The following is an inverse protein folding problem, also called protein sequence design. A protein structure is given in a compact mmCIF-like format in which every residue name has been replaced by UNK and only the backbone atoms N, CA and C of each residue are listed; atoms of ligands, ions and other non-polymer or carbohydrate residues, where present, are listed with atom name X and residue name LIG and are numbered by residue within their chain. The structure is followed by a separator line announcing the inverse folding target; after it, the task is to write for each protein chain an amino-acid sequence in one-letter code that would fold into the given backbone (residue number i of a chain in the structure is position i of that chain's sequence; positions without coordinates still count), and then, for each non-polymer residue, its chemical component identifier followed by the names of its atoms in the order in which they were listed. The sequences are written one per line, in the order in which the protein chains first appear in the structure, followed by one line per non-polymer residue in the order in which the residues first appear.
data_IF_924460721796
#
_entry.id   IF_924460721796
#
_cell.length_a   1.000
_cell.length_b   1.000
_cell.length_c   1.000
_cell.angle_alpha   90.00
_cell.angle_beta   90.00
_cell.angle_gamma   90.00
#
_symmetry.space_group_name_H-M   'P 1'
#
loop_
_entity.id
_entity.type
_entity.pdbx_description
1 polymer ?
#
# COMPACT_ATOMS: atom_id res chain seq x y z
N UNK A 1 -1.29 24.04 -7.14
CA UNK A 1 -0.92 23.23 -6.10
C UNK A 1 0.41 22.43 -6.72
N UNK A 2 1.50 21.95 -5.49
CA UNK A 2 2.38 21.26 -5.86
C UNK A 2 2.11 19.83 -5.79
N UNK A 3 3.05 19.42 -6.78
CA UNK A 3 2.73 17.63 -7.39
C UNK A 3 3.52 16.93 -5.88
N UNK A 4 2.15 16.02 -5.26
CA UNK A 4 2.20 15.27 -4.60
C UNK A 4 2.66 13.78 -5.20
N UNK A 5 3.80 13.34 -4.41
CA UNK A 5 5.08 11.99 -4.68
C UNK A 5 4.16 11.31 -3.63
N UNK A 6 3.60 10.12 -4.68
CA UNK A 6 3.01 8.91 -3.91
C UNK A 6 4.25 8.11 -4.11
N UNK A 7 4.62 6.96 -2.86
CA UNK A 7 5.53 6.23 -2.53
C UNK A 7 4.58 4.91 -2.23
N UNK A 8 3.83 4.27 -3.26
CA UNK A 8 3.11 2.82 -3.07
C UNK A 8 4.19 1.33 -2.71
N UNK A 9 4.07 1.13 -1.38
CA UNK A 9 4.72 0.24 -0.90
C UNK A 9 4.02 -1.10 -1.33
N UNK A 10 4.39 -1.99 -1.93
CA UNK A 10 3.87 -3.38 -1.98
C UNK A 10 4.37 -4.63 -1.57
N UNK A 11 4.28 -5.49 -1.01
CA UNK A 11 4.80 -6.82 -0.42
C UNK A 11 4.08 -7.51 -1.34
N UNK A 12 4.55 -8.38 -2.28
CA UNK A 12 4.70 -9.10 -3.66
C UNK A 12 4.57 -8.72 -5.09
N UNK A 13 5.07 -9.63 -5.69
CA UNK A 13 5.31 -9.07 -7.08
C UNK A 13 3.99 -9.41 -7.59
N UNK A 14 3.78 -8.56 -8.88
CA UNK A 14 2.82 -9.19 -10.16
C UNK A 14 3.06 -10.11 -10.71
N UNK A 15 2.61 -11.40 -10.39
CA UNK A 15 3.01 -12.68 -11.00
C UNK A 15 2.11 -13.04 -12.14
N UNK A 16 1.23 -12.42 -12.15
CA UNK A 16 0.01 -12.27 -13.49
C UNK A 16 0.42 -11.62 -14.10
N UNK A 17 0.37 -12.32 -15.54
CA UNK A 17 0.29 -11.19 -16.61
C UNK A 17 -0.32 -10.25 -17.00
N UNK A 18 -1.77 -10.83 -16.82
CA UNK A 18 -3.03 -9.64 -17.05
C UNK A 18 -3.25 -8.59 -15.77
N UNK A 19 -2.39 -8.48 -14.27
CA UNK A 19 -2.18 -7.77 -13.72
C UNK A 19 -1.16 -6.62 -13.78
N UNK A 20 0.16 -7.29 -14.18
CA UNK A 20 0.57 -6.36 -14.71
C UNK A 20 1.07 -5.39 -15.87
N UNK A 21 0.61 -6.27 -16.76
CA UNK A 21 -0.49 -5.51 -17.91
C UNK A 21 -1.30 -4.11 -17.72
N UNK A 22 -2.53 -4.65 -16.64
CA UNK A 22 -3.37 -3.48 -16.37
C UNK A 22 -2.83 -2.51 -15.73
N UNK A 23 -1.69 -3.24 -14.77
CA UNK A 23 -1.01 -1.66 -14.08
C UNK A 23 -0.41 -1.05 -14.95
N UNK A 24 0.48 -1.60 -16.04
CA UNK A 24 0.86 -0.82 -17.55
C UNK A 24 0.07 0.44 -17.62
N UNK A 25 -1.28 0.36 -18.02
CA UNK A 25 -2.43 0.83 -18.54
C UNK A 25 -2.93 1.84 -17.92
N UNK A 26 -3.23 1.32 -15.89
CA UNK A 26 -3.54 2.54 -15.01
C UNK A 26 -2.18 3.38 -15.31
N UNK A 27 -0.82 3.33 -14.91
CA UNK A 27 0.12 4.09 -14.63
C UNK A 27 0.23 5.22 -16.04
N UNK A 28 -0.19 4.69 -17.08
CA UNK A 28 -0.02 6.19 -18.13
C UNK A 28 -1.59 6.94 -18.03
N UNK A 29 -2.07 6.62 -17.50
CA UNK A 29 -3.03 6.90 -16.98
C UNK A 29 -3.00 8.24 -15.77
N UNK A 30 -2.22 8.19 -14.99
CA UNK A 30 -2.28 8.35 -13.53
C UNK A 30 -2.23 10.53 -14.12
N UNK A 31 -3.02 10.57 -13.15
CA UNK A 31 -3.22 12.43 -13.47
C UNK A 31 -1.81 13.28 -12.80
N UNK A 32 -1.29 14.05 -13.82
CA UNK A 32 -0.11 14.96 -13.83
C UNK A 32 0.04 15.75 -12.06
N UNK A 33 -1.23 15.95 -11.66
CA UNK A 33 -0.86 16.15 -10.29
C UNK A 33 -0.22 15.18 -9.26
N UNK A 34 0.03 13.99 -9.70
CA UNK A 34 0.56 13.03 -8.74
C UNK A 34 2.01 12.32 -9.40
N UNK A 35 2.79 11.91 -8.56
CA UNK A 35 3.95 11.11 -9.09
C UNK A 35 4.12 9.99 -8.36
N UNK A 36 3.26 8.73 -9.37
CA UNK A 36 3.48 7.31 -8.29
C UNK A 36 4.65 6.49 -8.94
N UNK A 37 5.45 6.29 -7.43
CA UNK A 37 6.64 5.10 -7.52
C UNK A 37 6.49 3.98 -6.57
N UNK A 38 5.94 2.94 -7.31
CA UNK A 38 5.54 1.29 -7.37
C UNK A 38 7.04 1.03 -6.40
N UNK A 39 7.43 0.65 -5.29
CA UNK A 39 8.36 -0.04 -4.29
C UNK A 39 7.91 -1.68 -4.20
N UNK A 40 8.24 -2.54 -4.72
CA UNK A 40 8.10 -3.99 -4.71
C UNK A 40 8.80 -4.11 -3.35
N UNK A 41 8.34 -4.79 -1.96
CA UNK A 41 9.26 -5.90 -1.38
C UNK A 41 9.00 -7.10 -1.90
N UNK A 42 9.92 -8.30 -1.43
CA UNK A 42 9.92 -9.86 -2.30
C UNK A 42 8.86 -10.31 -0.74
N UNK A 43 8.21 -10.79 -1.12
CA UNK A 43 7.15 -11.70 -0.27
C UNK A 43 7.98 -13.26 0.46
N UNK A 44 7.71 -13.16 1.62
CA UNK A 44 8.48 -14.37 2.26
C UNK A 44 7.35 -15.43 1.68
N UNK A 45 8.27 -16.72 1.75
CA UNK A 45 7.33 -18.04 1.61
C UNK A 45 6.53 -18.28 2.54
N UNK A 46 5.21 -18.81 2.25
CA UNK A 46 4.51 -18.76 3.46
C UNK A 46 3.63 -20.51 3.38
N UNK A 47 5.12 -21.27 3.98
CA UNK A 47 5.38 -22.79 3.92
C UNK A 47 3.99 -23.50 4.57
N UNK A 48 3.92 -22.48 5.70
CA UNK A 48 2.86 -23.39 6.78
C UNK A 48 2.36 -22.09 7.54
N UNK A 49 0.92 -21.46 6.87
CA UNK A 49 -0.06 -20.55 7.54
C UNK A 49 -1.02 -20.51 9.18
N UNK A 50 -1.04 -22.27 9.11
CA UNK A 50 -1.41 -22.47 10.64
C UNK A 50 -0.77 -22.12 11.93
N UNK A 51 0.70 -21.96 11.57
CA UNK A 51 1.50 -21.65 12.49
C UNK A 51 1.75 -20.34 13.27
N UNK A 52 1.35 -19.69 14.26
CA UNK A 52 1.23 -18.13 14.40
C UNK A 52 2.39 -17.59 14.38
N UNK A 53 3.64 -18.44 14.70
CA UNK A 53 5.01 -18.35 15.11
C UNK A 53 5.59 -17.90 13.58
N UNK A 54 5.37 -18.89 12.42
CA UNK A 54 5.57 -18.30 11.18
C UNK A 54 5.13 -16.82 10.57
N UNK A 55 3.61 -17.11 10.73
CA UNK A 55 3.31 -15.63 10.37
C UNK A 55 3.72 -14.42 10.68
N UNK A 56 4.36 -14.21 12.15
CA UNK A 56 4.59 -13.33 12.76
C UNK A 56 6.13 -13.04 12.00
N UNK A 57 6.68 -14.05 11.78
CA UNK A 57 8.17 -14.05 11.61
C UNK A 57 8.11 -13.70 10.28
N UNK A 58 7.57 -14.05 9.06
CA UNK A 58 6.81 -13.14 8.05
C UNK A 58 6.55 -12.02 8.20
N UNK A 59 5.65 -11.44 8.78
CA UNK A 59 5.10 -10.26 9.29
C UNK A 59 6.54 -9.27 9.63
N UNK A 60 7.25 -10.11 10.40
CA UNK A 60 8.58 -9.29 10.81
C UNK A 60 8.92 -8.70 9.78
N UNK A 61 9.33 -9.66 8.80
CA UNK A 61 10.58 -9.60 8.04
C UNK A 61 10.27 -8.77 6.80
N UNK A 62 9.06 -9.10 6.62
CA UNK A 62 8.44 -7.95 5.30
C UNK A 62 8.24 -6.45 6.54
N UNK A 63 7.76 -6.25 7.39
CA UNK A 63 7.65 -5.07 7.84
C UNK A 63 8.88 -4.64 8.02
N UNK A 64 10.42 -4.95 8.60
CA UNK A 64 11.29 -4.65 8.68
C UNK A 64 11.95 -4.09 7.15
N UNK A 65 11.54 -4.39 6.08
CA UNK A 65 12.12 -4.52 4.64
C UNK A 65 10.67 -3.04 4.20
N UNK A 66 9.49 -3.15 4.72
CA UNK A 66 8.87 -2.14 4.37
C UNK A 66 9.44 -0.82 4.88
N UNK A 67 9.64 -1.16 6.22
CA UNK A 67 9.86 0.25 7.19
C UNK A 67 11.40 0.81 6.79
N UNK A 68 12.37 0.13 5.94
CA UNK A 68 13.56 0.54 5.61
C UNK A 68 13.23 1.29 4.15
N UNK A 69 12.12 1.31 3.81
CA UNK A 69 11.61 2.09 2.50
C UNK A 69 10.99 3.25 2.86
N UNK A 70 10.39 3.25 3.79
CA UNK A 70 9.77 4.92 4.28
C UNK A 70 10.53 5.83 4.36
N UNK A 71 10.09 7.06 3.52
CA UNK A 71 10.94 8.11 3.75
C UNK A 71 10.55 8.63 5.26
N UNK A 72 11.67 9.59 5.42
CA UNK A 72 11.25 10.34 6.43
C UNK A 72 10.44 10.85 7.26
N UNK A 73 10.51 11.88 5.81
CA UNK A 73 9.62 13.36 5.86
C UNK A 73 8.00 12.63 5.24
N UNK A 74 8.21 11.98 4.88
CA UNK A 74 6.39 11.21 4.26
C UNK A 74 5.38 11.43 4.88
N UNK A 75 4.14 11.50 4.82
CA UNK A 75 2.82 11.15 5.47
C UNK A 75 2.90 9.75 5.04
N UNK A 76 2.73 8.84 6.37
CA UNK A 76 2.38 7.46 6.14
C UNK A 76 0.60 6.81 6.07
N UNK A 77 -0.08 6.80 5.21
CA UNK A 77 -0.79 5.56 5.05
C UNK A 77 -0.97 4.14 4.69
N UNK A 78 -1.75 3.63 6.16
CA UNK A 78 -1.38 2.11 6.09
C UNK A 78 -2.91 1.27 5.60
N UNK A 79 -2.86 0.59 4.63
CA UNK A 79 -4.01 0.08 4.01
C UNK A 79 -4.37 -1.16 5.25
N UNK A 80 -5.16 -1.49 6.02
CA UNK A 80 -5.54 -2.52 7.30
C UNK A 80 -7.13 -2.66 7.42
N UNK A 81 -7.50 -3.79 7.11
CA UNK A 81 -8.48 -4.60 7.36
C UNK A 81 -9.44 -3.91 8.39
N UNK A 82 -9.16 -3.49 9.97
CA UNK A 82 -9.43 -2.80 11.37
C UNK A 82 -9.15 -1.26 11.09
N UNK A 83 -8.76 -0.69 10.04
CA UNK A 83 -8.32 1.02 9.48
C UNK A 83 -9.64 1.72 9.13
N UNK A 84 -10.08 3.17 9.55
CA UNK A 84 -11.07 3.58 9.20
C UNK A 84 -11.48 3.41 7.52
N UNK A 85 -12.62 3.14 7.31
CA UNK A 85 -13.34 3.64 6.08
C UNK A 85 -13.94 4.89 6.07
N UNK A 86 -13.19 5.14 4.76
CA UNK A 86 -13.50 6.62 3.93
C UNK A 86 -14.70 6.48 3.67
N UNK A 87 -16.23 6.91 4.33
CA UNK A 87 -17.23 7.49 3.75
C UNK A 87 -18.04 8.45 2.92
N UNK A 88 -16.93 9.41 2.90
CA UNK A 88 -17.63 10.41 2.18
C UNK A 88 -16.31 11.67 1.34
N UNK A 89 -15.42 10.30 1.54
CA UNK A 89 -13.48 11.25 0.73
C UNK A 89 -13.57 9.99 -0.08
N UNK A 90 -12.78 10.82 -1.16
CA UNK A 90 -11.94 9.47 -1.98
C UNK A 90 -10.80 9.57 -1.37
N UNK A 91 -9.51 8.58 -1.77
CA UNK A 91 -8.54 8.72 -1.38
C UNK A 91 -7.94 10.02 -2.15
N UNK A 92 -7.66 10.55 -3.33
CA UNK A 92 -7.25 11.48 -3.32
C UNK A 92 -7.53 12.97 -2.37
N UNK A 93 -8.59 12.85 -2.28
CA UNK A 93 -9.13 14.14 -1.16
C UNK A 93 -8.73 13.82 0.64
N UNK A 94 -8.13 13.03 0.46
CA UNK A 94 -7.06 12.59 1.61
C UNK A 94 -5.70 12.44 1.63
N UNK A 95 -5.21 12.73 0.08
CA UNK A 95 -4.01 12.62 0.13
C UNK A 95 -3.55 14.15 -0.33
N UNK A 96 -5.08 14.93 -0.81
CA UNK A 96 -4.76 16.14 -1.56
C UNK A 96 -4.50 17.20 -0.25
N UNK A 97 -5.47 16.94 0.95
CA UNK A 97 -5.38 17.58 2.54
C UNK A 97 -4.48 17.61 3.06
N UNK A 98 -3.33 16.55 2.64
CA UNK A 98 -2.44 16.65 3.18
C UNK A 98 -1.01 17.51 2.81
N UNK A 99 -0.66 17.89 4.32
CA UNK A 99 0.42 19.07 3.92
C UNK A 99 1.29 18.78 3.22
N UNK A 100 1.51 17.81 3.69
CA UNK A 100 3.28 17.22 2.93
C UNK A 100 3.06 16.61 1.68
N UNK A 101 4.27 17.15 0.52
CA UNK A 101 4.26 16.47 -0.84
C UNK A 101 4.41 14.93 -0.68
N UNK A 102 5.58 14.79 -0.13
CA UNK A 102 5.61 12.85 -0.21
C UNK A 102 4.85 12.42 1.01
N UNK A 103 4.05 11.31 0.21
CA UNK A 103 3.12 10.54 0.46
C UNK A 103 3.72 9.11 0.64
N UNK A 104 3.61 8.11 1.41
CA UNK A 104 4.01 6.92 1.32
C UNK A 104 2.54 5.61 2.09
N UNK A 105 2.16 4.91 0.82
CA UNK A 105 1.33 3.90 1.16
C UNK A 105 1.51 2.66 0.86
N UNK A 106 0.81 1.82 2.14
CA UNK A 106 1.22 0.64 2.05
C UNK A 106 0.39 -0.39 2.35
N UNK A 107 0.98 -1.05 1.21
CA UNK A 107 0.09 -2.40 0.98
C UNK A 107 0.82 -3.95 1.90
N UNK A 108 0.04 -4.21 2.83
CA UNK A 108 0.84 -5.94 3.55
C UNK A 108 1.12 -6.73 2.43
N UNK A 109 1.48 -7.83 2.97
CA UNK A 109 1.30 -9.24 2.30
C UNK A 109 0.22 -10.24 2.66
N UNK A 110 -0.06 -11.57 2.19
CA UNK A 110 -0.92 -12.39 2.61
C UNK A 110 -1.07 -12.24 3.80
N UNK A 111 -0.26 -12.33 4.66
CA UNK A 111 -0.48 -12.14 5.82
C UNK A 111 -0.74 -11.00 6.81
N UNK A 112 -0.94 -9.82 6.06
CA UNK A 112 -0.93 -8.56 6.70
C UNK A 112 0.12 -7.61 7.25
N UNK A 113 -0.28 -6.67 8.24
CA UNK A 113 1.22 -5.80 8.40
C UNK A 113 1.80 -6.20 9.98
N UNK A 114 2.94 -5.91 9.77
CA UNK A 114 3.52 -6.00 11.30
C UNK A 114 2.98 -5.19 12.17
N UNK A 115 2.93 -5.06 13.57
CA UNK A 115 2.63 -3.89 14.35
C UNK A 115 3.79 -2.86 14.37
N UNK A 116 4.53 -2.76 13.86
CA UNK A 116 5.87 -1.63 13.86
C UNK A 116 5.45 -0.95 12.28
N UNK A 117 5.38 -1.50 11.74
CA UNK A 117 4.72 -0.81 10.14
C UNK A 117 3.59 0.37 10.30
N UNK A 118 2.34 -1.02 11.23
CA UNK A 118 1.30 0.18 11.72
C UNK A 118 1.36 1.21 12.68
N UNK A 119 2.00 0.99 13.55
CA UNK A 119 3.04 1.95 14.58
C UNK A 119 3.43 3.37 13.89
N UNK A 120 4.08 3.12 12.11
CA UNK A 120 4.51 4.17 11.65
C UNK A 120 3.59 5.16 11.11
N UNK A 121 1.84 4.50 11.08
CA UNK A 121 0.91 5.10 10.18
C UNK A 121 0.58 6.60 10.88
N UNK A 122 0.26 7.51 10.09
CA UNK A 122 -0.29 8.71 10.23
C UNK A 122 -1.99 8.46 10.04
N UNK A 123 -1.68 7.31 9.02
CA UNK A 123 -3.68 7.06 8.61
C UNK A 123 -3.71 5.34 8.01
N UNK A 124 -4.48 4.96 9.20
CA UNK A 124 -4.89 3.49 9.19
C UNK A 124 -6.15 3.65 8.28
N UNK A 125 -6.06 3.46 6.91
CA UNK A 125 -7.86 3.20 5.96
C UNK A 125 -7.42 1.55 5.82
N UNK A 126 -9.03 1.51 5.55
CA UNK A 126 -9.77 -0.02 5.09
C UNK A 126 -10.63 0.86 4.14
N UNK A 127 -9.92 -0.11 3.19
CA UNK A 127 -10.47 -0.16 1.56
C UNK A 127 -12.70 -0.51 1.49
N UNK A 128 -12.15 -1.83 2.59
CA UNK A 128 -13.44 -2.53 2.23
C UNK A 128 -13.81 -3.52 3.54
N UNK A 129 -15.33 -4.01 4.10
CA UNK A 129 -15.27 -5.28 4.89
C UNK A 129 -14.93 -6.20 4.55
N UNK A 130 -14.49 -7.03 3.04
CA UNK A 130 -14.07 -7.39 2.03
C UNK A 130 -12.97 -8.25 2.38
N UNK A 131 -12.44 -8.93 2.38
CA UNK A 131 -10.60 -9.44 2.30
C UNK A 131 -10.55 -9.29 0.65
N UNK A 132 -9.64 -8.34 0.27
CA UNK A 132 -9.02 -8.67 -1.25
C UNK A 132 -7.52 -9.15 -1.25
N UNK A 133 -7.37 -10.01 -2.30
CA UNK A 133 -5.58 -10.22 -2.42
C UNK A 133 -4.83 -8.97 -2.22
N UNK A 134 -4.00 -8.86 -1.67
CA UNK A 134 -3.14 -7.79 -1.63
C UNK A 134 -2.65 -6.92 -3.43
N UNK A 135 -2.48 -8.27 -4.62
CA UNK A 135 -2.08 -7.51 -5.40
C UNK A 135 -3.08 -6.42 -6.62
N UNK A 136 -4.54 -7.16 -5.91
CA UNK A 136 -5.84 -6.39 -6.25
C UNK A 136 -6.01 -5.00 -6.31
N UNK A 137 -5.54 -5.32 -4.28
CA UNK A 137 -5.64 -3.93 -3.32
C UNK A 137 -4.84 -2.90 -4.21
N UNK A 138 -3.64 -3.54 -4.35
CA UNK A 138 -2.09 -2.18 -5.32
C UNK A 138 -2.96 -1.97 -6.62
N UNK A 139 -3.64 -2.38 -7.71
CA UNK A 139 -4.37 -2.54 -8.70
C UNK A 139 -5.59 -0.59 -8.20
N UNK A 140 -6.64 -1.46 -7.59
CA UNK A 140 -7.70 -0.19 -6.76
C UNK A 140 -7.04 0.94 -6.65
N UNK A 141 -5.86 0.89 -6.00
CA UNK A 141 -5.25 1.88 -5.00
C UNK A 141 -4.42 2.63 -6.38
N UNK A 142 -3.88 2.14 -7.02
CA UNK A 142 -3.58 2.83 -8.12
C UNK A 142 -4.37 3.93 -9.20
N UNK A 143 -5.59 3.11 -9.34
CA UNK A 143 -6.87 3.31 -10.30
C UNK A 143 -6.90 4.63 -9.72
N UNK A 144 -7.05 4.83 -8.34
CA UNK A 144 -7.80 5.72 -7.45
C UNK A 144 -7.15 7.05 -8.22
N UNK A 145 -5.82 7.04 -8.81
CA UNK A 145 -4.55 8.15 -8.65
C UNK A 145 -5.08 8.65 -10.73
N UNK A 146 -5.65 7.93 -11.21
CA UNK A 146 -5.76 8.05 -12.15
C UNK A 146 -7.46 8.04 -12.60
N UNK A 147 -8.12 8.35 -11.60
CA UNK A 147 -9.39 8.99 -12.10
C UNK A 147 -9.39 10.31 -12.19
#
# INVERSE_FOLDING_TARGET
MSKKNIDLICVGQLKSKIFSDLEKQILKRIRPQYKVNIIEIKDEKNINIDREKEVEKIKRLEGEKIISKIKKSSYVITLEIEGKQVKNLSLQDLVDNVEKDDITIIIGGSVGLYHKVSEKSDKKISISKLTFPHQLVRLLILEQFSL
#
